data_IF_424121463911
#
_entry.id   IF_424121463911
#
_cell.length_a   1.000
_cell.length_b   1.000
_cell.length_c   1.000
_cell.angle_alpha   90.00
_cell.angle_beta   90.00
_cell.angle_gamma   90.00
#
_symmetry.space_group_name_H-M   'P 1'
#
loop_
_entity.id
_entity.type
_entity.pdbx_description
1 polymer ?
#
# COMPACT_ATOMS: atom_id res chain seq x y z
N UNK A 1 -8.65 -11.82 -0.19
CA UNK A 1 -7.76 -13.01 -0.70
C UNK A 1 -6.18 -12.09 -1.00
N UNK A 2 -5.20 -13.32 -1.08
CA UNK A 2 -3.45 -12.92 -1.38
C UNK A 2 -3.16 -12.80 -2.64
N UNK A 3 -3.44 -11.48 -3.08
CA UNK A 3 -3.04 -11.18 -4.96
C UNK A 3 -4.46 -11.29 -5.67
N UNK A 4 -3.90 -10.92 -7.15
CA UNK A 4 -5.05 -11.04 -8.00
C UNK A 4 -4.77 -12.51 -8.63
N UNK A 5 -6.50 -12.95 -8.41
CA UNK A 5 -6.23 -14.45 -9.23
C UNK A 5 -5.94 -15.80 -7.96
N UNK A 6 -5.81 -15.30 -6.89
CA UNK A 6 -5.28 -16.20 -5.63
C UNK A 6 -6.57 -16.05 -4.71
N UNK A 7 -7.84 -16.83 -4.87
CA UNK A 7 -9.22 -16.54 -3.85
C UNK A 7 -8.93 -17.71 -3.20
N UNK A 8 -8.57 -18.53 -2.90
CA UNK A 8 -8.15 -19.79 -1.94
C UNK A 8 -6.93 -19.30 -0.91
N UNK A 9 -6.12 -18.27 -1.49
CA UNK A 9 -5.36 -17.44 0.43
C UNK A 9 -6.59 -16.55 0.82
N UNK A 10 -6.63 -16.61 2.04
CA UNK A 10 -7.11 -15.23 2.70
C UNK A 10 -6.36 -14.94 3.38
N UNK A 11 -5.97 -13.46 3.53
CA UNK A 11 -5.19 -12.93 4.64
C UNK A 11 -6.29 -11.79 5.60
N UNK A 12 -5.85 -11.82 6.60
CA UNK A 12 -6.53 -11.40 7.96
C UNK A 12 -5.79 -9.44 7.83
N UNK A 13 -6.95 -9.04 6.90
CA UNK A 13 -6.62 -7.43 7.62
C UNK A 13 -6.90 -6.72 9.70
N UNK A 14 -5.92 -5.47 9.74
CA UNK A 14 -6.14 -5.35 11.34
C UNK A 14 -6.79 -4.42 11.33
N UNK A 15 -7.76 -3.87 12.12
CA UNK A 15 -8.54 -2.34 12.25
C UNK A 15 -8.32 -1.80 13.90
N UNK A 16 -7.85 -0.94 13.98
CA UNK A 16 -7.54 -0.44 15.62
C UNK A 16 -8.10 0.81 15.71
N UNK A 17 -8.49 0.88 16.89
CA UNK A 17 -9.53 2.43 16.79
C UNK A 17 -9.17 2.67 18.31
N UNK A 18 -8.44 3.90 19.03
CA UNK A 18 -8.34 4.71 19.99
C UNK A 18 -8.75 6.02 19.86
N UNK A 19 -9.61 6.11 20.47
CA UNK A 19 -10.45 7.24 20.46
C UNK A 19 -10.45 8.19 19.06
N UNK A 20 -9.95 9.02 18.89
CA UNK A 20 -10.30 9.97 17.84
C UNK A 20 -8.91 9.24 16.51
N UNK A 21 -8.26 8.91 16.37
CA UNK A 21 -7.37 8.09 16.02
C UNK A 21 -7.58 6.59 15.73
N UNK A 22 -7.22 6.11 14.39
CA UNK A 22 -7.24 4.93 13.54
C UNK A 22 -6.81 3.93 12.45
N UNK A 23 -6.38 3.25 12.93
CA UNK A 23 -5.50 2.44 11.56
C UNK A 23 -5.95 0.96 11.35
N UNK A 24 -6.04 1.07 9.94
CA UNK A 24 -6.31 -0.33 9.02
C UNK A 24 -4.51 -0.66 8.63
N UNK A 25 -4.39 -1.92 8.78
CA UNK A 25 -3.52 -2.68 8.10
C UNK A 25 -3.96 -3.49 7.39
N UNK A 26 -3.53 -3.32 5.86
CA UNK A 26 -4.41 -4.67 5.14
C UNK A 26 -3.61 -5.45 4.69
N UNK A 27 -2.59 -6.22 5.66
CA UNK A 27 -1.85 -7.51 5.48
C UNK A 27 -1.07 -7.57 3.62
N UNK A 28 -1.45 -8.66 3.46
CA UNK A 28 -0.68 -8.99 2.64
C UNK A 28 -1.46 -9.48 1.12
N UNK A 29 -2.25 -8.05 0.90
CA UNK A 29 -3.30 -8.71 -0.31
C UNK A 29 -1.99 -7.99 -2.06
N UNK A 30 -1.06 -7.80 -1.51
CA UNK A 30 -0.51 -7.63 -3.02
C UNK A 30 -1.42 -6.68 -3.35
N UNK A 31 -1.44 -5.52 -3.10
CA UNK A 31 -1.81 -4.14 -3.22
C UNK A 31 -3.39 -4.14 -4.01
N UNK A 32 -4.16 -5.57 -3.71
CA UNK A 32 -5.41 -5.91 -4.89
C UNK A 32 -6.42 -5.11 -3.68
N UNK A 33 -7.39 -4.52 -3.67
CA UNK A 33 -8.60 -3.55 -3.29
C UNK A 33 -9.67 -3.89 -4.10
N UNK A 34 -10.35 -5.24 -3.27
CA UNK A 34 -11.26 -6.24 -3.65
C UNK A 34 -12.85 -4.76 -3.23
N UNK A 35 -14.25 -4.76 -3.99
CA UNK A 35 -15.04 -4.36 -3.40
C UNK A 35 -15.40 -4.64 -2.52
N UNK A 36 -15.65 -6.16 -1.46
CA UNK A 36 -15.63 -6.20 -0.44
C UNK A 36 -15.11 -5.65 0.58
N UNK A 37 -13.96 -5.11 0.36
CA UNK A 37 -12.85 -4.55 1.69
C UNK A 37 -13.23 -2.92 1.57
N UNK A 38 -13.23 -2.75 0.35
CA UNK A 38 -13.53 -1.14 -0.31
C UNK A 38 -14.96 -0.82 0.61
N UNK A 39 -16.59 -1.86 0.43
CA UNK A 39 -17.47 -1.62 1.49
C UNK A 39 -17.32 -1.41 2.65
N UNK A 40 -16.45 -2.45 3.05
CA UNK A 40 -16.52 -2.54 4.89
C UNK A 40 -15.29 -1.37 4.91
N UNK A 41 -14.36 -0.72 3.89
CA UNK A 41 -13.50 0.00 4.73
C UNK A 41 -14.68 1.32 4.91
N UNK A 42 -15.03 2.18 3.49
CA UNK A 42 -15.90 3.37 3.52
C UNK A 42 -16.75 3.81 4.29
N UNK A 43 -17.23 2.84 5.57
CA UNK A 43 -17.68 3.46 6.99
C UNK A 43 -17.05 3.61 7.52
N UNK A 44 -15.60 3.09 7.86
CA UNK A 44 -14.68 3.35 8.56
C UNK A 44 -13.98 4.96 8.86
N UNK A 45 -13.74 5.22 10.10
CA UNK A 45 -12.91 6.12 9.85
C UNK A 45 -11.73 6.02 9.93
N UNK A 46 -10.85 5.94 9.40
CA UNK A 46 -9.04 5.32 9.16
C UNK A 46 -8.55 6.85 9.33
N UNK A 47 -7.76 7.21 10.03
CA UNK A 47 -6.24 8.14 10.10
C UNK A 47 -5.31 7.73 9.78
N UNK A 48 -4.68 6.48 9.80
CA UNK A 48 -3.50 5.73 9.04
C UNK A 48 -3.64 4.45 8.53
N UNK A 49 -3.68 4.74 6.95
CA UNK A 49 -3.69 3.19 6.49
C UNK A 49 -2.28 2.89 6.26
N UNK A 50 -1.77 1.43 6.93
CA UNK A 50 -0.77 0.49 6.33
C UNK A 50 -1.44 -0.53 5.29
N UNK A 51 -0.71 0.09 4.07
CA UNK A 51 -0.80 -0.95 2.96
C UNK A 51 -0.12 -1.47 2.20
N UNK A 52 0.07 -2.74 1.82
CA UNK A 52 1.34 -3.29 1.68
C UNK A 52 1.84 -3.09 0.49
N UNK A 53 0.95 -2.74 -0.76
CA UNK A 53 1.07 -2.07 -2.00
C UNK A 53 1.58 -2.82 -3.08
N UNK A 54 1.51 -2.70 -4.42
CA UNK A 54 1.68 -3.36 -5.42
C UNK A 54 3.28 -4.30 -5.82
N UNK A 55 2.96 -5.18 -6.12
CA UNK A 55 4.40 -5.84 -6.37
C UNK A 55 4.97 -5.29 -7.55
N UNK A 56 5.54 -4.12 -7.38
CA UNK A 56 6.18 -3.43 -8.58
C UNK A 56 7.31 -3.79 -9.34
N UNK A 57 8.18 -4.58 -8.77
CA UNK A 57 9.22 -6.04 -9.53
C UNK A 57 8.80 -6.23 -10.30
N UNK A 58 7.74 -6.88 -10.63
CA UNK A 58 7.25 -7.88 -11.25
C UNK A 58 6.60 -6.74 -12.39
N UNK A 59 7.40 -6.16 -12.88
CA UNK A 59 6.86 -4.66 -13.78
C UNK A 59 5.63 -4.81 -14.78
N UNK A 60 6.14 -5.63 -15.79
CA UNK A 60 5.36 -5.75 -16.86
C UNK A 60 4.20 -6.34 -17.03
N UNK A 61 3.87 -7.50 -16.13
CA UNK A 61 2.62 -7.91 -16.10
C UNK A 61 1.91 -6.88 -14.82
N UNK A 62 2.21 -6.56 -13.88
CA UNK A 62 1.42 -5.23 -13.13
C UNK A 62 0.94 -4.69 -13.25
N UNK A 63 2.10 -3.60 -14.62
CA UNK A 63 1.76 -2.25 -14.69
C UNK A 63 0.47 -2.33 -15.93
N UNK A 64 0.66 -3.36 -16.39
CA UNK A 64 -0.45 -3.14 -17.75
C UNK A 64 -1.74 -4.25 -17.70
N UNK A 65 -1.86 -4.41 -16.29
CA UNK A 65 -3.28 -5.22 -15.68
C UNK A 65 -4.24 -4.19 -15.15
N UNK A 66 -5.42 -4.17 -15.56
CA UNK A 66 -6.34 -3.19 -15.64
C UNK A 66 -6.60 -3.28 -13.91
N UNK A 67 -6.30 -4.24 -13.05
CA UNK A 67 -7.32 -4.50 -11.75
C UNK A 67 -5.59 -3.64 -10.86
N UNK A 68 -4.43 -3.42 -10.90
CA UNK A 68 -3.59 -2.47 -11.01
C UNK A 68 -4.18 -0.71 -10.41
N UNK A 69 -4.82 -0.56 -12.00
CA UNK A 69 -5.39 1.21 -11.90
C UNK A 69 -6.26 0.51 -11.36
N UNK A 70 -7.63 0.05 -11.45
CA UNK A 70 -8.79 0.00 -10.37
C UNK A 70 -8.84 -0.15 -8.74
N UNK A 71 -7.38 -0.95 -8.22
CA UNK A 71 -6.74 -0.75 -7.01
C UNK A 71 -6.43 0.72 -6.67
N UNK A 72 -5.49 1.53 -7.76
CA UNK A 72 -5.26 2.76 -7.62
C UNK A 72 -6.62 3.83 -7.23
N UNK A 73 -7.40 3.62 -7.91
CA UNK A 73 -8.73 4.37 -8.10
C UNK A 73 -9.38 4.39 -6.72
N UNK A 74 -9.37 3.08 -6.36
CA UNK A 74 -9.99 2.37 -5.22
C UNK A 74 -9.28 3.14 -3.88
N UNK A 75 -7.68 3.10 -4.01
CA UNK A 75 -6.74 3.79 -2.95
C UNK A 75 -7.61 5.43 -2.26
N UNK A 76 -7.32 5.99 -4.03
CA UNK A 76 -7.91 7.29 -3.90
C UNK A 76 -8.87 7.66 -3.42
N UNK A 77 -9.99 6.51 -3.65
CA UNK A 77 -11.32 6.97 -3.20
C UNK A 77 -11.65 6.36 -1.63
N UNK A 78 -10.86 5.58 -1.09
CA UNK A 78 -10.52 5.42 0.12
C UNK A 78 -10.35 6.01 0.80
N UNK A 79 -8.76 6.85 0.37
CA UNK A 79 -7.71 8.01 1.19
C UNK A 79 -9.36 9.45 1.23
N UNK A 80 -10.04 9.52 0.17
CA UNK A 80 -10.66 10.52 0.45
C UNK A 80 -11.86 10.55 1.08
N UNK A 81 -12.37 9.24 1.44
CA UNK A 81 -13.99 8.72 2.36
C UNK A 81 -13.50 8.83 3.12
N UNK A 82 -12.48 7.99 3.70
CA UNK A 82 -12.05 7.83 5.07
C UNK A 82 -11.61 8.51 5.79
N UNK A 83 -11.54 9.97 5.24
CA UNK A 83 -10.23 11.00 6.08
C UNK A 83 -9.08 10.05 6.39
N UNK A 84 -8.31 9.85 5.57
CA UNK A 84 -7.01 8.98 5.57
C UNK A 84 -6.08 10.51 5.40
N UNK A 85 -5.34 10.54 6.77
CA UNK A 85 -4.23 11.49 6.88
C UNK A 85 -2.58 10.73 6.83
N UNK A 86 -2.42 9.53 6.77
CA UNK A 86 -1.22 9.31 6.87
C UNK A 86 -1.51 8.09 6.12
N UNK A 87 -0.31 7.53 4.70
CA UNK A 87 -0.76 6.79 3.55
C UNK A 87 0.80 6.06 4.25
N UNK A 88 1.31 4.56 4.87
CA UNK A 88 1.95 4.12 5.21
C UNK A 88 2.32 3.21 4.20
N UNK A 89 3.39 2.97 3.05
CA UNK A 89 3.75 2.09 1.93
C UNK A 89 4.52 0.74 2.17
N UNK A 90 4.11 -0.15 2.60
CA UNK A 90 4.74 -1.30 3.06
C UNK A 90 5.36 -2.10 1.88
N UNK A 91 5.97 -3.19 2.20
CA UNK A 91 6.82 -4.57 1.91
C UNK A 91 6.78 -4.68 0.08
N UNK A 92 5.58 -4.51 -0.56
CA UNK A 92 5.21 -4.90 -1.81
C UNK A 92 6.02 -3.56 -2.42
N UNK A 93 5.15 -2.73 -2.41
CA UNK A 93 5.79 -1.75 -3.59
C UNK A 93 7.36 -1.19 -3.20
N UNK A 94 7.86 -1.16 -1.45
CA UNK A 94 9.18 -1.00 -1.02
C UNK A 94 10.11 -2.24 -1.54
N UNK A 95 9.81 -3.29 -2.06
CA UNK A 95 10.90 -3.54 -2.71
C UNK A 95 11.84 -3.01 -4.02
N UNK A 96 11.13 -1.78 -4.53
CA UNK A 96 11.65 -1.18 -5.77
C UNK A 96 11.74 0.10 -5.17
N UNK A 97 12.95 0.74 -5.40
CA UNK A 97 13.28 1.73 -4.64
C UNK A 97 12.47 3.32 -5.64
N UNK A 98 11.92 2.76 -6.72
CA UNK A 98 11.43 4.36 -7.71
C UNK A 98 10.30 4.15 -7.17
N UNK A 99 9.34 3.27 -6.33
CA UNK A 99 8.16 3.29 -6.13
C UNK A 99 7.06 4.43 -6.28
N UNK A 100 8.08 5.70 -6.15
CA UNK A 100 7.06 6.52 -5.72
C UNK A 100 6.39 7.13 -6.81
N UNK A 101 7.43 7.10 -7.94
CA UNK A 101 6.71 7.48 -9.73
C UNK A 101 5.67 6.82 -10.30
N UNK A 102 4.84 5.60 -9.20
CA UNK A 102 3.96 4.50 -10.15
C UNK A 102 2.90 5.59 -8.60
N UNK A 103 3.06 6.10 -7.85
CA UNK A 103 1.89 6.51 -6.91
C UNK A 103 1.67 8.23 -7.11
N UNK A 104 1.96 8.93 -8.33
CA UNK A 104 1.79 9.90 -8.09
C UNK A 104 0.79 10.56 -8.10
N UNK A 105 -0.26 9.94 -8.25
CA UNK A 105 -1.40 11.16 -8.35
C UNK A 105 -1.96 10.97 -6.62
N UNK A 106 -1.43 9.78 -6.15
CA UNK A 106 -1.69 9.35 -4.37
C UNK A 106 -1.01 10.33 -3.56
N UNK A 107 0.60 10.37 -4.14
CA UNK A 107 1.43 11.73 -3.71
C UNK A 107 0.66 12.83 -3.67
N UNK A 108 0.14 13.41 -4.62
CA UNK A 108 -0.58 14.52 -4.91
C UNK A 108 -1.73 15.44 -4.36
N UNK A 109 -2.02 14.26 -3.48
CA UNK A 109 -3.42 14.23 -2.75
C UNK A 109 -3.35 14.89 -1.60
N UNK A 110 -3.92 16.53 -1.64
CA UNK A 110 -4.16 17.22 -0.42
C UNK A 110 -5.10 16.60 0.83
N UNK A 111 -5.64 15.85 0.76
CA UNK A 111 -6.17 15.48 2.00
C UNK A 111 -5.35 14.51 2.89
N UNK A 112 -4.28 14.11 2.53
CA UNK A 112 -2.80 13.09 3.17
C UNK A 112 -2.01 14.56 3.82
N UNK A 113 -1.53 13.88 4.94
CA UNK A 113 -0.57 14.91 6.06
C UNK A 113 0.97 13.58 5.57
N UNK A 114 1.30 12.83 4.99
CA UNK A 114 1.94 12.00 5.10
C UNK A 114 2.16 10.94 3.66
N UNK A 115 2.56 10.50 3.05
CA UNK A 115 3.18 9.71 2.37
C UNK A 115 4.29 8.63 2.08
N UNK A 116 4.21 7.64 2.41
CA UNK A 116 5.87 7.13 2.75
C UNK A 116 5.95 5.78 3.26
N UNK A 117 7.26 5.25 3.49
CA UNK A 117 7.43 4.19 3.92
C UNK A 117 7.42 4.12 5.48
N UNK A 118 7.17 2.99 6.32
CA UNK A 118 7.18 3.04 7.62
C UNK A 118 8.49 3.51 8.27
N UNK A 119 9.91 3.50 7.55
CA UNK A 119 11.52 3.71 7.96
C UNK A 119 11.03 5.39 7.78
N UNK A 120 10.36 6.09 6.63
CA UNK A 120 10.23 7.59 6.99
C UNK A 120 9.37 8.21 7.77
N UNK A 121 8.18 7.54 7.96
CA UNK A 121 7.28 7.65 8.62
C UNK A 121 7.76 7.69 10.76
N UNK A 122 9.13 6.97 10.48
CA UNK A 122 9.50 7.04 11.77
C UNK A 122 10.84 8.01 11.63
N UNK A 123 10.92 8.67 10.95
CA UNK A 123 11.86 9.81 10.11
C UNK A 123 13.31 9.12 10.23
N UNK A 124 13.40 7.98 9.72
CA UNK A 124 14.42 6.99 9.47
C UNK A 124 14.80 7.08 7.93
N UNK A 125 15.95 6.77 7.73
CA UNK A 125 16.40 6.48 5.61
C UNK A 125 15.99 5.32 6.04
N UNK A 126 14.87 4.65 4.57
CA UNK A 126 14.61 3.63 4.20
C UNK A 126 15.70 2.94 3.72
N UNK A 127 15.59 1.69 4.11
CA UNK A 127 16.77 0.71 3.72
C UNK A 127 16.39 -0.04 2.88
N UNK A 128 16.25 -0.20 1.12
CA UNK A 128 15.60 -0.85 0.14
C UNK A 128 16.39 -2.02 -0.06
N UNK A 129 16.58 -3.08 0.88
CA UNK A 129 17.58 -4.21 1.00
C UNK A 129 17.24 -5.36 -0.45
N UNK A 130 15.97 -5.60 -0.51
CA UNK A 130 15.13 -6.34 -1.25
C UNK A 130 15.22 -5.57 -2.94
N UNK A 131 15.15 -4.43 -3.38
CA UNK A 131 15.82 -3.79 -4.43
C UNK A 131 17.12 -4.00 -4.87
N UNK A 132 18.44 -3.83 -3.48
CA UNK A 132 19.86 -4.42 -3.79
C UNK A 132 19.65 -5.68 -3.78
N UNK A 133 19.67 -6.36 -3.45
CA UNK A 133 19.27 -7.86 -3.20
C UNK A 133 20.47 -8.36 -3.86
N UNK A 134 20.82 -8.33 -5.56
CA UNK A 134 21.62 -8.86 -6.41
C UNK A 134 23.01 -8.35 -6.69
N UNK A 135 22.90 -7.21 -6.18
CA UNK A 135 24.37 -6.29 -5.57
C UNK A 135 24.51 -6.79 -4.46
N UNK A 136 24.24 -6.76 -3.39
CA UNK A 136 24.28 -7.64 -2.42
C UNK A 136 25.20 -9.27 -2.06
N UNK A 137 24.17 -9.55 -3.22
CA UNK A 137 24.44 -11.15 -3.02
C UNK A 137 25.80 -11.44 -3.94
N UNK A 138 26.07 -10.27 -5.29
CA UNK A 138 27.48 -10.52 -6.05
C UNK A 138 28.44 -9.61 -5.30
N UNK A 139 28.85 -9.18 -4.01
CA UNK A 139 29.51 -9.07 -2.94
C UNK A 139 30.11 -10.21 -2.49
N UNK A 140 29.68 -11.02 -2.61
CA UNK A 140 30.67 -12.51 -1.37
C UNK A 140 31.47 -13.20 -2.63
#
# INVERSE_FOLDING_TARGET
PHGYGRQDIKVIGVYIKEDKESMFYTSDISGVLEDTLVDFLKNKQITTLIFDGFPLYIKGPVLKNKWFFDSLKKLDFLIRTCNIKNLIIDHHSSRTSDWKKYYEEILSNKNLNFVGTAAEFLKMEPKYLESMRRTLFAQK
#
